data_IF_063401653184
#
_entry.id   IF_063401653184
#
_cell.length_a   1.000
_cell.length_b   1.000
_cell.length_c   1.000
_cell.angle_alpha   90.00
_cell.angle_beta   90.00
_cell.angle_gamma   90.00
#
_symmetry.space_group_name_H-M   'P 1'
#
loop_
_entity.id
_entity.type
_entity.pdbx_description
1 polymer ?
#
# COMPACT_ATOMS: atom_id res chain seq x y z
N UNK A 1 7.99 -21.47 17.53
CA UNK A 1 8.50 -19.82 18.60
C UNK A 1 7.48 -20.06 19.38
N UNK A 2 7.72 -19.28 20.74
CA UNK A 2 7.00 -19.10 21.87
C UNK A 2 6.31 -17.70 22.51
N UNK A 3 4.83 -17.84 22.23
CA UNK A 3 4.53 -16.40 22.65
C UNK A 3 4.69 -15.99 23.97
N UNK A 4 5.28 -14.59 24.12
CA UNK A 4 5.39 -14.56 25.56
C UNK A 4 3.67 -14.05 26.25
N UNK A 5 4.29 -13.64 27.47
CA UNK A 5 3.01 -13.91 28.77
C UNK A 5 2.31 -12.05 27.95
N UNK A 6 2.90 -11.31 27.17
CA UNK A 6 3.01 -10.26 26.68
C UNK A 6 2.18 -10.23 25.25
N UNK A 7 1.71 -11.37 24.67
CA UNK A 7 0.90 -11.73 23.34
C UNK A 7 2.58 -11.49 22.48
N UNK A 8 3.80 -11.59 22.78
CA UNK A 8 4.32 -11.24 21.59
C UNK A 8 5.12 -12.23 21.12
N UNK A 9 5.50 -12.25 19.61
CA UNK A 9 6.33 -13.65 19.13
C UNK A 9 7.33 -13.09 17.91
N UNK A 10 8.16 -13.49 17.94
CA UNK A 10 9.61 -13.04 17.27
C UNK A 10 9.14 -14.11 16.22
N UNK A 11 9.70 -12.68 14.81
CA UNK A 11 9.65 -12.47 13.24
C UNK A 11 11.02 -13.68 13.05
N UNK A 12 11.42 -14.73 12.44
CA UNK A 12 12.87 -15.08 11.79
C UNK A 12 13.34 -13.94 10.65
N UNK A 13 14.57 -14.35 10.49
CA UNK A 13 15.24 -13.53 10.04
C UNK A 13 15.22 -13.23 8.66
N UNK A 14 14.61 -15.13 8.33
CA UNK A 14 14.78 -14.91 6.83
C UNK A 14 13.49 -14.14 6.29
N UNK A 15 12.36 -13.84 6.51
CA UNK A 15 11.14 -13.19 6.69
C UNK A 15 11.11 -12.12 6.72
N UNK A 16 11.84 -11.28 8.25
CA UNK A 16 12.20 -10.12 7.98
C UNK A 16 12.96 -9.57 6.82
N UNK A 17 13.41 -10.26 6.05
CA UNK A 17 14.55 -9.96 5.37
C UNK A 17 13.71 -9.58 4.17
N UNK A 18 12.99 -10.72 3.56
CA UNK A 18 12.19 -10.99 2.95
C UNK A 18 11.07 -9.64 2.27
N UNK A 19 10.48 -9.74 3.74
CA UNK A 19 9.42 -8.60 3.97
C UNK A 19 9.81 -7.03 3.84
N UNK A 20 10.94 -7.21 4.71
CA UNK A 20 11.80 -5.80 4.69
C UNK A 20 11.74 -5.10 6.03
N UNK A 21 11.11 -5.96 7.20
CA UNK A 21 11.12 -5.78 8.38
C UNK A 21 11.65 -5.78 9.41
N UNK A 22 12.80 -4.71 9.25
CA UNK A 22 13.96 -4.20 9.88
C UNK A 22 13.59 -3.30 11.16
N UNK A 23 14.48 -2.59 12.14
CA UNK A 23 14.43 -2.04 13.08
C UNK A 23 13.76 -1.09 13.39
N UNK A 24 12.55 -0.77 14.20
CA UNK A 24 11.29 0.54 13.60
C UNK A 24 10.46 0.25 12.42
N UNK A 25 10.32 -1.06 11.78
CA UNK A 25 9.16 -1.11 10.60
C UNK A 25 8.12 -0.92 11.54
N UNK A 26 6.98 -0.09 10.99
CA UNK A 26 5.62 -0.50 11.12
C UNK A 26 4.48 -1.47 10.55
N UNK A 27 3.88 -2.06 11.20
CA UNK A 27 3.73 -3.51 10.66
C UNK A 27 1.99 -3.64 11.44
N UNK A 28 1.24 -4.16 10.71
CA UNK A 28 -0.36 -4.49 10.63
C UNK A 28 -0.62 -5.91 11.14
N UNK A 29 -1.40 -6.31 11.81
CA UNK A 29 -1.60 -7.37 11.90
C UNK A 29 -2.97 -7.44 12.01
N UNK A 30 -3.37 -8.64 10.89
CA UNK A 30 -4.80 -8.85 10.23
C UNK A 30 -5.10 -10.23 10.46
N UNK A 31 -6.30 -10.73 10.08
CA UNK A 31 -7.06 -11.77 10.49
C UNK A 31 -6.58 -12.21 8.67
N UNK A 32 -6.31 -13.25 8.63
CA UNK A 32 -6.42 -14.32 7.14
C UNK A 32 -7.27 -15.62 7.63
N UNK A 33 -7.27 -16.60 6.87
CA UNK A 33 -8.03 -17.63 6.65
C UNK A 33 -7.57 -18.59 7.80
N UNK A 34 -6.53 -18.70 8.33
CA UNK A 34 -5.63 -20.11 8.57
C UNK A 34 -5.20 -19.54 10.11
N UNK A 35 -4.90 -17.98 10.38
CA UNK A 35 -4.77 -17.29 11.27
C UNK A 35 -4.40 -15.88 11.06
N UNK A 36 -3.01 -15.59 11.90
CA UNK A 36 -2.52 -13.71 11.99
C UNK A 36 -1.83 -13.69 10.85
N UNK A 37 -1.82 -13.04 9.75
CA UNK A 37 -1.09 -12.41 8.86
C UNK A 37 -0.86 -11.17 9.41
N UNK A 38 1.13 -10.89 9.21
CA UNK A 38 1.80 -9.81 9.74
C UNK A 38 2.32 -9.30 8.32
N UNK A 39 1.83 -8.20 7.90
CA UNK A 39 2.41 -7.32 6.93
C UNK A 39 2.88 -6.03 7.15
N UNK A 40 3.94 -5.42 6.42
CA UNK A 40 4.13 -4.07 6.30
C UNK A 40 3.16 -3.01 6.37
N UNK A 41 3.24 -1.96 7.63
CA UNK A 41 1.84 -1.37 7.66
C UNK A 41 2.17 -0.09 6.28
N UNK A 42 1.04 -0.50 5.38
CA UNK A 42 1.08 0.64 4.17
C UNK A 42 0.89 1.77 4.57
N UNK A 43 2.05 2.87 4.86
CA UNK A 43 1.86 4.40 5.33
C UNK A 43 0.69 4.81 3.96
N UNK A 44 -0.46 5.29 4.97
CA UNK A 44 -1.91 5.76 4.05
C UNK A 44 -1.04 6.86 3.04
N UNK A 45 -0.48 6.47 2.12
CA UNK A 45 0.72 7.57 0.87
C UNK A 45 -0.98 8.78 1.10
N UNK A 46 -0.64 9.40 1.68
CA UNK A 46 -1.70 10.74 0.80
C UNK A 46 -2.23 10.75 -0.32
N UNK A 47 -1.16 10.44 -1.48
CA UNK A 47 -1.99 9.95 -2.70
C UNK A 47 -2.80 8.88 -2.91
N UNK A 48 -3.06 7.55 -2.27
CA UNK A 48 -3.65 6.90 -2.12
C UNK A 48 -4.85 7.16 -2.59
N UNK A 49 -5.59 7.90 -1.04
CA UNK A 49 -6.82 8.12 -1.04
C UNK A 49 -6.98 9.16 -2.36
N UNK A 50 -6.65 9.83 -2.63
CA UNK A 50 -6.71 11.17 -3.59
C UNK A 50 -6.74 10.28 -5.50
N UNK A 51 -6.09 9.57 -5.16
CA UNK A 51 -5.94 8.20 -6.48
C UNK A 51 -6.98 6.93 -6.83
N UNK A 52 -7.41 7.03 -5.15
CA UNK A 52 -8.86 6.13 -5.34
C UNK A 52 -9.82 6.62 -5.48
N UNK A 53 -9.70 8.43 -5.44
CA UNK A 53 -11.19 9.21 -5.46
C UNK A 53 -11.09 9.28 -6.63
N UNK A 54 -10.07 9.29 -7.46
CA UNK A 54 -10.06 9.64 -9.21
C UNK A 54 -10.11 8.72 -9.70
N UNK A 55 -10.22 8.17 -9.28
CA UNK A 55 -10.31 6.07 -10.48
C UNK A 55 -12.01 5.95 -10.19
N UNK A 56 -12.16 5.92 -11.49
CA UNK A 56 -13.48 5.73 -12.43
C UNK A 56 -13.92 6.99 -13.15
N UNK A 57 -13.55 8.22 -12.70
CA UNK A 57 -13.72 9.56 -12.39
C UNK A 57 -13.56 10.32 -14.07
N UNK A 58 -12.84 9.79 -14.76
CA UNK A 58 -12.66 10.09 -16.24
C UNK A 58 -13.92 9.94 -17.37
N UNK A 59 -15.21 10.78 -16.73
CA UNK A 59 -16.58 10.70 -17.71
C UNK A 59 -16.56 12.49 -18.67
N UNK A 60 -15.51 13.02 -18.74
CA UNK A 60 -15.45 13.81 -19.60
C UNK A 60 -15.46 13.62 -21.15
N UNK A 61 -15.86 12.81 -21.55
CA UNK A 61 -15.78 12.69 -23.32
C UNK A 61 -14.50 13.00 -24.33
N UNK A 62 -13.47 13.18 -23.52
CA UNK A 62 -12.14 13.55 -24.23
C UNK A 62 -11.82 12.04 -24.81
N UNK A 63 -11.76 12.16 -26.12
CA UNK A 63 -10.83 11.19 -26.58
C UNK A 63 -8.82 11.13 -26.10
N UNK A 64 -8.39 10.22 -26.53
CA UNK A 64 -6.99 10.12 -25.98
C UNK A 64 -6.03 10.90 -26.72
N UNK A 65 -6.63 11.54 -27.72
CA UNK A 65 -5.16 12.72 -27.86
C UNK A 65 -5.56 14.23 -27.39
N UNK A 66 -6.65 14.58 -26.97
CA UNK A 66 -7.35 16.09 -26.57
C UNK A 66 -6.96 15.33 -24.85
N UNK A 67 -6.66 14.54 -24.29
CA UNK A 67 -5.75 14.45 -22.76
C UNK A 67 -4.46 13.84 -22.98
N UNK A 68 -3.76 13.80 -24.38
CA UNK A 68 -2.36 13.92 -24.26
C UNK A 68 -1.91 15.15 -24.66
N UNK A 69 -2.68 16.27 -25.50
CA UNK A 69 -2.28 17.21 -25.54
C UNK A 69 -2.13 18.45 -24.35
N UNK A 70 -3.28 18.00 -23.89
CA UNK A 70 -3.97 18.71 -22.23
C UNK A 70 -2.51 18.69 -21.26
N UNK A 71 -2.23 17.34 -20.95
CA UNK A 71 -1.48 16.64 -19.85
C UNK A 71 -0.18 16.92 -20.43
N UNK A 72 0.55 17.20 -21.77
CA UNK A 72 1.68 17.98 -22.39
C UNK A 72 1.79 19.50 -22.36
N UNK A 73 0.93 20.27 -21.99
CA UNK A 73 0.77 21.65 -21.81
C UNK A 73 1.26 22.37 -23.19
N UNK A 74 0.75 21.44 -24.52
CA UNK A 74 0.45 21.67 -26.11
C UNK A 74 -1.14 22.67 -26.12
N UNK A 75 -0.38 23.74 -26.10
CA UNK A 75 -1.29 24.85 -25.96
C UNK A 75 -1.78 24.99 -27.54
N UNK A 76 -2.80 25.94 -28.13
CA UNK A 76 -2.83 26.33 -29.61
C UNK A 76 -2.88 28.02 -29.19
#
# INVERSE_FOLDING_TARGET
MRMTSKGQVTIPLELRERFGLGPGAEVEVVAGDDGAVVRPAVARARGAEVVSRLRDRADGGLDAEAVLRLTRGDVD
#
